data_IF_719899795884
#
_entry.id   IF_719899795884
#
_cell.length_a   1.000
_cell.length_b   1.000
_cell.length_c   1.000
_cell.angle_alpha   90.00
_cell.angle_beta   90.00
_cell.angle_gamma   90.00
#
_symmetry.space_group_name_H-M   'P 1'
#
loop_
_entity.id
_entity.type
_entity.pdbx_description
1 polymer ?
#
# COMPACT_ATOMS: atom_id res chain seq x y z
N UNK A 1 32.72 -0.20 2.60
CA UNK A 1 32.16 -1.66 1.99
C UNK A 1 30.91 -1.54 1.81
N UNK A 2 30.77 -1.87 0.20
CA UNK A 2 29.42 -1.20 -0.49
C UNK A 2 27.88 -2.40 -0.41
N UNK A 3 26.91 -1.96 -0.13
CA UNK A 3 25.90 -2.66 -0.52
C UNK A 3 24.70 -2.10 0.59
N UNK A 4 23.75 -2.42 -0.20
CA UNK A 4 22.93 -2.57 -1.10
C UNK A 4 21.78 -1.64 -1.77
N UNK A 5 21.40 -1.72 -2.68
CA UNK A 5 20.38 -1.38 -3.12
C UNK A 5 19.13 -1.38 -2.38
N UNK A 6 18.75 -1.13 -1.36
CA UNK A 6 17.52 -1.06 -0.49
C UNK A 6 16.07 -0.55 -0.79
N UNK A 7 16.22 -0.32 -2.25
CA UNK A 7 14.69 0.39 -2.95
C UNK A 7 14.61 -0.77 -4.17
N UNK A 8 13.07 -1.20 -4.61
CA UNK A 8 12.81 -2.14 -5.28
C UNK A 8 12.97 -1.19 -6.63
N UNK A 9 13.06 -1.60 -8.12
CA UNK A 9 13.22 -1.16 -9.34
C UNK A 9 11.77 -0.21 -9.06
N UNK A 10 11.72 0.99 -9.92
CA UNK A 10 10.11 1.64 -9.60
C UNK A 10 9.09 0.28 -10.87
N UNK A 11 7.57 0.79 -10.24
CA UNK A 11 6.88 -0.50 -10.73
C UNK A 11 5.94 0.62 -11.16
N UNK A 12 5.70 0.35 -12.77
CA UNK A 12 4.61 1.26 -13.30
C UNK A 12 3.56 0.81 -13.82
N UNK A 13 2.22 1.02 -13.21
CA UNK A 13 1.10 0.30 -13.21
C UNK A 13 0.15 0.90 -13.79
N UNK A 14 -0.72 0.51 -14.78
CA UNK A 14 -1.88 1.61 -15.13
C UNK A 14 -3.11 0.78 -15.25
N UNK A 15 -4.39 1.45 -14.78
CA UNK A 15 -5.52 1.10 -14.70
C UNK A 15 -6.56 1.62 -15.71
N UNK A 16 -7.29 0.68 -16.32
CA UNK A 16 -8.11 0.78 -17.07
C UNK A 16 -9.27 1.12 -16.09
N UNK A 17 -10.74 1.54 -17.10
CA UNK A 17 -11.80 1.98 -16.17
C UNK A 17 -12.31 0.28 -15.94
N UNK A 18 -13.02 0.48 -14.52
CA UNK A 18 -13.74 -0.78 -13.41
C UNK A 18 -12.48 -1.67 -13.03
N UNK A 19 -11.02 -1.21 -13.73
CA UNK A 19 -9.91 -2.51 -12.67
C UNK A 19 -9.54 -1.75 -11.48
N UNK A 20 -9.08 -2.83 -10.38
CA UNK A 20 -8.81 -2.77 -9.18
C UNK A 20 -7.65 -3.20 -8.75
N UNK A 21 -6.94 -2.64 -7.96
CA UNK A 21 -6.33 -3.51 -6.56
C UNK A 21 -7.11 -3.66 -5.05
N UNK A 22 -7.41 -5.14 -5.14
CA UNK A 22 -7.75 -5.30 -3.55
C UNK A 22 -7.13 -4.87 -2.57
N UNK A 23 -7.34 -4.36 -1.23
CA UNK A 23 -6.98 -4.46 -0.14
C UNK A 23 -6.03 -5.22 0.15
N UNK A 24 -4.55 -4.93 0.01
CA UNK A 24 -3.46 -5.98 0.73
C UNK A 24 -2.33 -5.24 1.83
N UNK A 25 -1.54 -5.93 2.26
CA UNK A 25 -0.19 -5.19 2.81
C UNK A 25 0.64 -5.85 1.69
N UNK A 26 1.84 -4.53 1.98
CA UNK A 26 3.14 -4.39 1.56
C UNK A 26 4.04 -5.15 1.72
N UNK A 27 3.94 -5.58 3.30
CA UNK A 27 4.86 -6.32 3.76
C UNK A 27 4.46 -7.65 4.17
N UNK A 28 5.80 -8.44 3.87
CA UNK A 28 5.60 -9.73 3.32
C UNK A 28 5.26 -10.85 5.25
N UNK A 29 4.40 -11.09 5.54
CA UNK A 29 3.96 -11.59 6.32
C UNK A 29 4.34 -13.11 6.45
N UNK A 30 5.86 -13.65 7.34
CA UNK A 30 6.13 -14.49 7.92
C UNK A 30 5.58 -15.75 7.23
N UNK A 31 3.91 -15.77 8.30
CA UNK A 31 2.77 -17.20 8.14
C UNK A 31 2.51 -17.09 6.60
N UNK A 32 2.53 -16.47 5.61
CA UNK A 32 2.00 -16.64 4.35
C UNK A 32 2.88 -16.56 3.32
N UNK A 33 3.96 -15.93 3.56
CA UNK A 33 5.22 -16.08 2.85
C UNK A 33 6.87 -17.05 3.28
N UNK A 34 6.82 -17.30 4.66
CA UNK A 34 7.81 -17.96 4.86
C UNK A 34 9.20 -16.98 5.61
N UNK A 35 9.82 -17.40 5.81
CA UNK A 35 11.24 -16.84 6.36
C UNK A 35 11.67 -15.93 4.93
N UNK A 36 11.90 -14.39 5.64
CA UNK A 36 12.14 -13.73 4.31
C UNK A 36 13.70 -13.22 4.22
N UNK A 37 14.28 -12.93 3.44
CA UNK A 37 15.48 -12.10 3.49
C UNK A 37 15.46 -10.73 3.54
N UNK A 38 14.26 -10.04 2.93
CA UNK A 38 14.63 -8.75 3.63
C UNK A 38 12.79 -8.48 3.75
N UNK A 39 12.57 -7.09 4.23
CA UNK A 39 10.99 -6.84 4.03
C UNK A 39 11.20 -5.19 3.49
N UNK A 40 9.45 -5.18 3.36
CA UNK A 40 9.04 -3.63 2.62
C UNK A 40 8.91 -3.02 3.77
N UNK A 41 9.84 -1.81 4.30
CA UNK A 41 9.12 -0.93 5.39
C UNK A 41 8.23 0.13 5.08
N UNK A 42 8.66 0.91 4.04
CA UNK A 42 7.95 1.77 2.99
C UNK A 42 7.54 1.58 1.85
N UNK A 43 6.43 2.07 1.31
CA UNK A 43 5.91 2.13 -0.19
C UNK A 43 5.82 3.53 -0.22
N UNK A 44 6.19 3.67 -1.57
CA UNK A 44 6.12 5.44 -2.13
C UNK A 44 5.44 5.09 -3.40
N UNK A 45 4.22 6.02 -3.35
CA UNK A 45 3.29 6.07 -4.82
C UNK A 45 3.58 7.15 -5.65
N UNK A 46 3.53 7.52 -6.46
CA UNK A 46 3.73 8.72 -7.36
C UNK A 46 2.30 8.43 -8.41
N UNK A 47 1.92 9.36 -8.28
CA UNK A 47 0.41 9.60 -9.06
C UNK A 47 0.89 10.28 -10.67
N UNK A 48 0.77 9.31 -11.96
CA UNK A 48 1.71 9.64 -13.06
C UNK A 48 0.35 10.45 -13.68
N UNK A 49 -0.93 10.28 -13.38
CA UNK A 49 -2.03 11.39 -14.05
C UNK A 49 -3.50 11.52 -12.79
N UNK A 50 -4.43 12.57 -13.17
CA UNK A 50 -5.40 12.86 -12.63
C UNK A 50 -6.49 11.49 -13.01
N UNK A 51 -7.09 11.04 -12.24
CA UNK A 51 -8.20 10.15 -12.39
C UNK A 51 -9.82 11.10 -12.07
N UNK A 52 -10.97 11.04 -12.75
CA UNK A 52 -11.72 12.08 -13.04
C UNK A 52 -12.54 11.16 -11.74
N UNK A 53 -12.69 9.99 -11.55
CA UNK A 53 -13.69 9.13 -11.07
C UNK A 53 -13.01 8.05 -10.29
N UNK A 54 -13.50 7.47 -9.22
CA UNK A 54 -12.40 6.18 -8.59
C UNK A 54 -11.19 6.30 -8.52
N UNK A 55 -10.90 5.35 -8.56
CA UNK A 55 -9.40 5.14 -8.87
C UNK A 55 -8.38 5.13 -7.10
N UNK A 56 -9.28 6.01 -6.48
CA UNK A 56 -8.73 6.48 -4.99
C UNK A 56 -7.37 5.06 -4.27
N UNK A 57 -6.69 5.61 -3.61
CA UNK A 57 -5.59 4.60 -2.60
C UNK A 57 -6.26 4.91 -1.45
N UNK A 58 -7.20 3.62 -1.09
CA UNK A 58 -7.59 3.39 0.24
C UNK A 58 -6.77 2.42 1.05
N UNK A 59 -6.81 3.13 2.67
CA UNK A 59 -6.31 2.57 3.66
C UNK A 59 -7.86 2.06 4.92
N UNK A 60 -7.94 1.01 4.93
CA UNK A 60 -9.12 0.49 5.54
C UNK A 60 -9.15 0.56 7.56
N UNK A 61 -7.96 0.69 7.92
CA UNK A 61 -7.65 0.32 9.36
C UNK A 61 -7.34 1.69 9.98
N UNK A 62 -7.21 2.69 8.78
CA UNK A 62 -6.32 4.49 9.62
C UNK A 62 -7.19 4.47 10.58
N UNK A 63 -6.72 4.95 11.71
CA UNK A 63 -6.85 5.04 13.18
C UNK A 63 -7.70 4.26 13.63
N UNK A 64 -7.68 2.67 13.52
CA UNK A 64 -7.95 1.91 14.30
C UNK A 64 -9.64 1.35 13.61
N UNK A 65 -9.54 2.15 12.76
CA UNK A 65 -11.35 1.79 11.88
C UNK A 65 -11.20 0.34 11.24
N UNK A 66 -12.18 -0.50 11.68
CA UNK A 66 -12.41 -1.28 10.80
C UNK A 66 -11.93 -2.75 11.40
N UNK A 67 -11.14 -2.30 12.37
CA UNK A 67 -9.81 -4.01 12.72
C UNK A 67 -11.09 -4.70 13.36
N UNK A 68 -12.12 -4.64 13.25
CA UNK A 68 -13.29 -5.61 13.60
C UNK A 68 -13.52 -7.17 13.11
N UNK A 69 -12.50 -7.02 11.79
CA UNK A 69 -12.07 -8.08 10.47
C UNK A 69 -13.97 -7.99 9.98
N UNK A 70 -14.97 -7.46 9.90
CA UNK A 70 -15.97 -7.71 9.07
C UNK A 70 -15.95 -7.08 8.24
N UNK A 71 -15.36 -6.29 7.20
CA UNK A 71 -15.37 -5.28 6.00
C UNK A 71 -14.88 -6.26 5.11
N UNK A 72 -15.21 -6.24 3.87
CA UNK A 72 -15.16 -6.44 2.50
C UNK A 72 -14.08 -5.69 2.14
N UNK A 73 -12.78 -6.41 1.75
CA UNK A 73 -11.59 -5.93 1.28
C UNK A 73 -11.61 -5.33 -0.29
N UNK A 74 -13.33 -5.72 -0.94
CA UNK A 74 -13.14 -5.47 -1.95
C UNK A 74 -14.10 -3.67 -2.13
N UNK A 75 -14.73 -3.59 -0.84
CA UNK A 75 -14.98 -2.10 -0.58
C UNK A 75 -14.17 -0.63 -0.18
N UNK A 76 -14.16 -0.08 -1.37
CA UNK A 76 -13.62 1.62 -0.85
C UNK A 76 -13.75 2.05 0.24
N UNK A 77 -13.70 1.81 1.45
CA UNK A 77 -13.92 2.13 2.76
C UNK A 77 -12.10 3.02 3.42
N UNK A 78 -12.17 3.50 4.67
CA UNK A 78 -11.71 4.14 5.62
C UNK A 78 -11.46 5.40 5.10
N UNK A 79 -10.02 5.87 5.07
CA UNK A 79 -8.97 7.07 4.58
C UNK A 79 -8.77 6.72 3.02
N UNK A 80 -9.50 7.80 2.51
CA UNK A 80 -9.05 7.53 0.62
C UNK A 80 -8.33 9.13 0.24
N UNK A 81 -7.19 8.72 -0.41
CA UNK A 81 -6.58 9.63 -1.39
C UNK A 81 -6.70 9.50 -2.75
N UNK A 82 -7.25 10.85 -3.16
CA UNK A 82 -7.77 10.65 -4.55
C UNK A 82 -6.62 11.23 -5.15
N UNK A 83 -6.14 10.15 -6.41
CA UNK A 83 -4.74 10.50 -7.35
C UNK A 83 -5.00 12.01 -7.67
N UNK A 84 -3.81 12.78 -7.55
CA UNK A 84 -3.76 14.08 -8.61
C UNK A 84 -2.33 13.85 -8.79
N UNK A 85 -1.97 14.00 -10.16
CA UNK A 85 -1.16 14.12 -11.21
C UNK A 85 0.12 15.26 -10.52
N UNK A 86 1.49 14.30 -10.23
CA UNK A 86 2.71 14.90 -9.27
C UNK A 86 2.87 14.47 -7.68
N UNK A 87 1.39 14.78 -7.27
CA UNK A 87 1.18 13.97 -6.10
C UNK A 87 2.02 12.63 -5.62
N UNK A 88 2.64 13.05 -4.74
CA UNK A 88 3.55 11.54 -3.52
C UNK A 88 2.91 10.89 -2.32
N UNK A 89 2.92 9.72 -2.17
CA UNK A 89 1.91 9.46 -1.20
C UNK A 89 3.36 8.31 -0.84
N UNK A 90 3.44 8.48 0.29
CA UNK A 90 4.41 8.00 1.47
C UNK A 90 3.66 7.32 2.34
N UNK A 91 3.58 5.78 3.00
CA UNK A 91 2.91 5.17 4.41
C UNK A 91 4.33 3.81 4.48
N UNK A 92 4.10 3.52 5.71
CA UNK A 92 5.28 2.49 6.53
C UNK A 92 4.31 1.23 6.59
N UNK A 93 4.76 0.37 6.29
CA UNK A 93 4.44 -1.32 6.25
C UNK A 93 4.49 -1.91 7.51
N UNK A 94 5.87 -0.92 8.56
CA UNK A 94 6.31 -1.56 9.53
C UNK A 94 6.06 -0.57 10.91
N UNK A 95 5.70 -0.59 11.97
CA UNK A 95 6.02 -0.14 12.66
C UNK A 95 7.95 0.11 13.39
N UNK A 96 8.12 1.37 14.09
CA UNK A 96 9.38 1.44 14.49
C UNK A 96 10.04 0.18 15.04
N UNK A 97 9.77 -0.74 15.40
CA UNK A 97 10.24 -1.80 16.27
C UNK A 97 9.97 -3.37 15.61
N UNK A 98 9.45 -3.01 13.79
CA UNK A 98 9.71 -4.06 12.79
C UNK A 98 8.93 -4.98 12.84
N UNK A 99 7.55 -4.82 13.87
CA UNK A 99 6.48 -5.45 13.84
C UNK A 99 5.44 -4.77 12.28
N UNK A 100 4.79 -5.68 11.71
CA UNK A 100 3.67 -5.16 10.61
C UNK A 100 2.72 -4.55 11.16
N UNK A 101 2.47 -3.15 10.47
CA UNK A 101 1.57 -2.46 10.72
C UNK A 101 0.15 -2.75 10.64
N UNK A 102 -0.67 -3.41 11.06
CA UNK A 102 -2.14 -3.19 10.21
C UNK A 102 -3.03 -2.27 10.19
#
# INVERSE_FOLDING_TARGET
>A
MIGYHTVNAFNILRYEVGQKYDSHYDAFNPAEYGPQESQRMASFLLYLTDVQEGGETMFPYENGSNMNGSYDFEDCIGLKIKPRKGDGLLFYSLFPNGTIDP
#
